data_IF_855138988677
#
_entry.id   IF_855138988677
#
_cell.length_a   1.000
_cell.length_b   1.000
_cell.length_c   1.000
_cell.angle_alpha   90.00
_cell.angle_beta   90.00
_cell.angle_gamma   90.00
#
_symmetry.space_group_name_H-M   'P 1'
#
loop_
_entity.id
_entity.type
_entity.pdbx_description
1 polymer ?
#
# COMPACT_ATOMS: atom_id res chain seq x y z
N UNK A 1 -14.27 -13.74 -28.92
CA UNK A 1 -14.29 -12.76 -27.69
C UNK A 1 -15.08 -12.64 -26.97
N UNK A 2 -14.82 -13.80 -26.11
CA UNK A 2 -15.29 -13.68 -24.80
C UNK A 2 -14.42 -13.56 -23.31
N UNK A 3 -13.40 -12.59 -23.41
CA UNK A 3 -12.06 -13.16 -22.71
C UNK A 3 -12.18 -11.80 -21.74
N UNK A 4 -11.96 -11.09 -21.86
CA UNK A 4 -11.66 -10.20 -20.91
C UNK A 4 -12.82 -9.73 -19.39
N UNK A 5 -13.99 -9.69 -20.10
CA UNK A 5 -14.85 -9.29 -18.64
C UNK A 5 -15.43 -10.53 -17.85
N UNK A 6 -15.28 -11.64 -18.73
CA UNK A 6 -15.03 -13.30 -17.73
C UNK A 6 -13.83 -13.22 -16.95
N UNK A 7 -12.96 -12.93 -17.19
CA UNK A 7 -11.61 -12.91 -16.19
C UNK A 7 -11.93 -11.77 -15.55
N UNK A 8 -12.37 -10.77 -15.75
CA UNK A 8 -12.38 -9.75 -14.22
C UNK A 8 -14.15 -10.19 -13.28
N UNK A 9 -14.92 -10.79 -14.45
CA UNK A 9 -15.42 -11.65 -12.75
C UNK A 9 -15.23 -12.68 -11.64
N UNK A 10 -14.24 -13.49 -12.40
CA UNK A 10 -13.82 -14.35 -11.82
C UNK A 10 -12.53 -13.43 -10.56
N UNK A 11 -11.75 -12.67 -11.42
CA UNK A 11 -10.72 -12.41 -10.29
C UNK A 11 -11.44 -11.54 -9.64
N UNK A 12 -12.51 -11.13 -9.88
CA UNK A 12 -13.66 -10.26 -8.31
C UNK A 12 -13.85 -10.99 -7.40
N UNK A 13 -14.37 -12.68 -7.96
CA UNK A 13 -14.81 -13.34 -6.78
C UNK A 13 -13.66 -13.90 -6.21
N UNK A 14 -12.40 -14.02 -6.56
CA UNK A 14 -11.15 -14.92 -6.15
C UNK A 14 -10.86 -14.02 -4.67
N UNK A 15 -10.54 -11.95 -5.70
CA UNK A 15 -11.14 -11.17 -4.73
C UNK A 15 -11.64 -11.04 -3.79
N UNK A 16 -12.86 -11.31 -3.72
CA UNK A 16 -13.66 -11.23 -2.71
C UNK A 16 -13.45 -12.17 -1.08
N UNK A 17 -13.26 -13.60 -2.07
CA UNK A 17 -12.91 -15.04 -1.39
C UNK A 17 -11.78 -14.35 -0.34
N UNK A 18 -10.44 -13.70 -1.12
CA UNK A 18 -9.35 -13.58 -0.26
C UNK A 18 -9.15 -12.60 0.26
N UNK A 19 -10.23 -11.41 0.25
CA UNK A 19 -10.06 -10.45 1.36
C UNK A 19 -10.97 -10.55 2.52
N UNK A 20 -12.11 -11.03 1.76
CA UNK A 20 -13.55 -11.69 3.41
C UNK A 20 -12.39 -12.63 4.33
N UNK A 21 -11.45 -13.19 3.74
CA UNK A 21 -10.89 -14.46 4.36
C UNK A 21 -9.50 -13.69 5.24
N UNK A 22 -8.42 -13.16 4.71
CA UNK A 22 -7.58 -12.15 5.30
C UNK A 22 -8.26 -11.24 6.02
N UNK A 23 -9.07 -10.27 5.84
CA UNK A 23 -9.52 -9.53 6.79
C UNK A 23 -10.78 -10.06 7.90
N UNK A 24 -10.99 -11.56 7.35
CA UNK A 24 -11.99 -11.72 9.28
C UNK A 24 -13.44 -11.10 8.58
N UNK A 25 -13.88 -11.02 7.57
CA UNK A 25 -14.90 -9.70 7.67
C UNK A 25 -15.73 -10.21 6.46
N UNK A 26 -16.88 -10.92 6.22
CA UNK A 26 -17.73 -10.97 5.39
C UNK A 26 -18.66 -10.85 5.12
N UNK A 27 -18.72 -9.19 5.02
CA UNK A 27 -19.83 -8.36 4.65
C UNK A 27 -18.82 -7.24 3.82
N UNK A 28 -17.74 -7.56 3.05
CA UNK A 28 -16.75 -6.64 2.58
C UNK A 28 -17.38 -7.09 0.77
N UNK A 29 -17.59 -5.94 0.01
CA UNK A 29 -18.17 -6.02 -1.26
C UNK A 29 -16.76 -5.69 -2.09
N UNK A 30 -16.20 -6.30 -2.95
CA UNK A 30 -15.24 -5.80 -3.68
C UNK A 30 -15.80 -5.79 -5.29
N UNK A 31 -14.97 -4.76 -5.57
CA UNK A 31 -15.27 -3.93 -6.89
C UNK A 31 -13.87 -4.05 -7.51
N UNK A 32 -14.07 -3.12 -8.84
CA UNK A 32 -12.59 -2.97 -9.66
C UNK A 32 -12.74 -1.60 -10.51
N UNK A 33 -11.83 -0.78 -10.34
CA UNK A 33 -12.36 0.23 -11.31
C UNK A 33 -10.88 0.65 -11.68
N UNK A 34 -10.95 1.30 -13.04
CA UNK A 34 -9.47 1.93 -13.95
C UNK A 34 -9.34 2.77 -13.50
N UNK A 35 -9.17 3.18 -12.04
CA UNK A 35 -8.74 3.94 -11.01
C UNK A 35 -7.15 3.08 -10.45
N UNK A 36 -6.05 3.79 -11.10
CA UNK A 36 -4.65 3.09 -10.60
C UNK A 36 -4.78 3.30 -8.66
N UNK A 37 -5.48 3.50 -8.40
CA UNK A 37 -5.11 3.18 -6.47
C UNK A 37 -6.14 2.42 -6.32
N UNK A 38 -5.91 1.63 -5.35
CA UNK A 38 -6.69 0.43 -4.48
C UNK A 38 -7.45 1.45 -3.58
N UNK A 39 -8.40 1.34 -2.71
CA UNK A 39 -9.17 1.64 -1.99
C UNK A 39 -10.00 0.93 -1.22
N UNK A 40 -9.65 1.34 0.24
CA UNK A 40 -10.85 0.64 1.32
C UNK A 40 -11.82 1.49 1.70
N UNK A 41 -12.65 1.70 1.12
CA UNK A 41 -13.70 2.56 2.36
C UNK A 41 -14.82 1.42 3.44
N UNK A 42 -14.10 1.93 4.57
CA UNK A 42 -14.88 0.79 6.24
C UNK A 42 -15.89 1.01 6.33
N UNK A 43 -16.30 2.51 5.80
CA UNK A 43 -17.90 2.73 6.41
C UNK A 43 -18.91 1.74 5.34
N UNK A 44 -18.53 1.91 4.14
CA UNK A 44 -19.14 0.94 2.70
C UNK A 44 -18.99 -0.15 3.22
N UNK A 45 -18.24 -0.72 3.68
CA UNK A 45 -17.87 -2.39 3.68
C UNK A 45 -17.04 -2.70 2.71
N UNK A 46 -16.33 -1.65 1.97
CA UNK A 46 -16.20 -1.64 0.26
C UNK A 46 -14.85 -1.95 -0.10
N UNK A 47 -14.09 -2.55 -1.21
CA UNK A 47 -12.69 -2.28 -1.38
C UNK A 47 -12.99 -2.51 -2.90
N UNK A 48 -11.94 -1.57 -3.29
CA UNK A 48 -11.84 -0.94 -4.94
C UNK A 48 -10.87 -1.17 -5.14
N UNK A 49 -10.44 -1.80 -6.40
CA UNK A 49 -9.26 -2.66 -6.68
C UNK A 49 -9.01 -2.05 -8.01
N UNK A 50 -7.59 -2.00 -8.45
CA UNK A 50 -7.13 -1.73 -9.58
C UNK A 50 -7.13 -2.88 -10.32
N UNK A 51 -7.66 -3.17 -11.84
CA UNK A 51 -7.73 -4.62 -12.89
C UNK A 51 -6.58 -5.18 -12.88
N UNK A 52 -6.32 -5.77 -12.91
CA UNK A 52 -5.01 -6.55 -13.28
C UNK A 52 -4.67 -6.40 -14.51
N UNK A 53 -5.31 -6.07 -15.52
CA UNK A 53 -4.40 -5.36 -16.85
C UNK A 53 -4.33 -3.90 -16.65
N UNK A 54 -4.36 -3.14 -15.60
CA UNK A 54 -3.53 -2.09 -15.55
C UNK A 54 -2.51 -1.43 -14.93
N UNK A 55 -1.76 -2.76 -14.15
CA UNK A 55 -0.46 -2.91 -13.41
C UNK A 55 0.20 -2.66 -14.83
N UNK A 56 1.94 -2.85 -14.88
CA UNK A 56 2.86 -3.16 -15.67
C UNK A 56 3.13 -4.26 -15.28
N UNK A 57 4.04 -4.40 -16.62
CA UNK A 57 4.66 -6.24 -16.58
C UNK A 57 4.33 -6.99 -17.05
N UNK A 58 4.32 -8.45 -17.40
CA UNK A 58 3.88 -9.59 -17.75
C UNK A 58 2.90 -9.67 -16.72
N UNK A 59 2.20 -10.85 -17.26
CA UNK A 59 0.79 -11.43 -16.73
C UNK A 59 1.28 -11.58 -15.50
N UNK A 60 2.41 -12.49 -15.15
CA UNK A 60 2.31 -13.07 -13.99
C UNK A 60 2.59 -12.02 -12.95
N UNK A 61 3.41 -10.89 -13.52
CA UNK A 61 3.81 -9.95 -12.66
C UNK A 61 3.06 -8.80 -12.01
N UNK A 62 1.85 -9.11 -13.36
CA UNK A 62 0.27 -8.24 -12.90
C UNK A 62 -0.45 -8.74 -11.84
N UNK A 63 -0.65 -10.19 -11.72
CA UNK A 63 -1.20 -10.98 -11.25
C UNK A 63 -0.48 -10.95 -9.79
N UNK A 64 0.84 -10.96 -9.86
CA UNK A 64 1.32 -10.91 -8.36
C UNK A 64 1.04 -9.39 -7.61
N UNK A 65 0.59 -8.36 -8.46
CA UNK A 65 0.65 -6.98 -7.79
C UNK A 65 -0.76 -6.88 -7.30
N UNK A 66 -1.69 -7.16 -8.14
CA UNK A 66 -3.20 -7.42 -7.67
C UNK A 66 -3.35 -8.33 -6.91
N UNK A 67 -2.53 -9.71 -6.00
CA UNK A 67 -2.99 -10.16 -5.21
C UNK A 67 -2.51 -9.44 -3.67
N UNK A 68 -1.26 -8.91 -3.85
CA UNK A 68 -0.56 -8.10 -3.16
C UNK A 68 -1.38 -6.92 -2.76
N UNK A 69 -1.83 -5.97 -3.29
CA UNK A 69 -2.98 -5.18 -3.50
C UNK A 69 -4.17 -5.47 -2.55
N UNK A 70 -5.02 -6.73 -2.85
CA UNK A 70 -5.70 -7.43 -2.01
C UNK A 70 -5.45 -7.74 -0.90
N UNK A 71 -4.30 -8.11 -0.83
CA UNK A 71 -3.56 -8.79 1.17
C UNK A 71 -3.39 -7.54 1.30
N UNK A 72 -2.90 -5.67 1.20
CA UNK A 72 -2.69 -4.96 1.58
C UNK A 72 -4.16 -4.57 2.22
N UNK A 73 -5.42 -4.21 1.30
CA UNK A 73 -6.41 -3.93 1.25
C UNK A 73 -7.23 -4.42 2.54
N UNK A 74 -7.19 -5.96 2.71
CA UNK A 74 -7.75 -6.78 3.94
C UNK A 74 -6.74 -6.54 5.22
N UNK A 75 -5.61 -5.84 5.01
CA UNK A 75 -4.48 -5.77 5.98
C UNK A 75 -5.25 -4.42 6.76
N UNK A 76 -6.08 -3.28 5.97
CA UNK A 76 -6.02 -2.26 6.34
C UNK A 76 -7.29 -2.45 7.21
N UNK A 77 -8.51 -3.15 6.49
CA UNK A 77 -9.91 -3.62 7.07
C UNK A 77 -9.36 -4.54 8.76
N UNK A 78 -8.70 -5.06 8.57
CA UNK A 78 -8.44 -5.90 10.06
C UNK A 78 -7.75 -5.41 10.94
N UNK A 79 -6.72 -4.58 10.64
CA UNK A 79 -5.77 -3.79 11.56
C UNK A 79 -5.72 -2.48 11.88
N UNK A 80 -6.64 -1.77 10.81
CA UNK A 80 -7.01 -0.31 10.75
C UNK A 80 -7.79 0.28 11.73
N UNK A 81 -8.21 1.22 12.22
CA UNK A 81 -9.45 1.83 13.08
C UNK A 81 -9.87 2.84 12.16
N UNK A 82 -9.22 3.05 11.34
CA UNK A 82 -8.93 4.56 10.45
C UNK A 82 -8.43 4.73 9.10
N UNK A 83 -8.63 5.39 8.24
CA UNK A 83 -7.90 4.95 6.62
C UNK A 83 -7.81 6.97 6.87
N UNK A 84 -6.92 7.40 6.45
CA UNK A 84 -6.85 8.72 6.02
C UNK A 84 -7.23 8.52 4.74
N UNK A 85 -7.08 10.04 4.40
CA UNK A 85 -7.16 10.87 2.97
C UNK A 85 -5.79 10.88 2.64
N UNK A 86 -5.16 10.43 1.84
CA UNK A 86 -3.85 10.74 1.04
C UNK A 86 -3.80 12.06 0.07
N UNK A 87 -4.95 13.03 0.25
CA UNK A 87 -4.47 14.14 -0.78
C UNK A 87 -4.32 15.58 0.51
N UNK A 88 -4.31 14.70 1.83
CA UNK A 88 -3.71 15.93 2.88
C UNK A 88 -2.23 14.76 2.95
N UNK A 89 -1.12 15.96 3.09
CA UNK A 89 0.25 16.00 3.58
C UNK A 89 0.43 14.90 4.89
N UNK A 90 -0.55 15.52 6.20
CA UNK A 90 -0.56 14.57 7.13
C UNK A 90 -1.36 13.39 7.29
N UNK A 91 -2.02 12.83 6.54
CA UNK A 91 -2.79 11.79 6.19
C UNK A 91 -2.14 10.58 5.55
N UNK A 92 -1.43 11.31 4.41
CA UNK A 92 -0.26 10.27 3.32
C UNK A 92 0.44 10.12 4.63
N UNK A 93 1.79 10.64 5.23
CA UNK A 93 2.49 10.46 6.15
C UNK A 93 2.12 9.74 7.02
N UNK A 94 0.62 9.70 7.91
CA UNK A 94 0.16 8.92 9.15
C UNK A 94 -0.05 7.15 7.69
N UNK A 95 -0.83 7.10 6.92
CA UNK A 95 -0.93 6.12 6.19
C UNK A 95 0.38 5.86 5.66
N UNK A 96 1.97 6.16 5.69
CA UNK A 96 2.63 5.38 4.97
C UNK A 96 3.55 4.63 6.78
N UNK A 97 3.41 5.34 7.71
CA UNK A 97 3.59 4.48 8.71
C UNK A 97 2.85 3.34 9.01
N UNK A 98 1.56 3.90 8.94
CA UNK A 98 0.39 2.68 9.30
C UNK A 98 0.86 1.26 8.41
N UNK A 99 1.01 1.84 7.07
CA UNK A 99 1.45 0.73 5.58
C UNK A 99 2.25 -0.29 6.25
N UNK A 100 3.64 -0.05 6.98
CA UNK A 100 4.82 -0.66 7.77
C UNK A 100 4.38 -1.51 8.85
N UNK A 101 3.35 -0.29 9.72
CA UNK A 101 2.80 -1.26 10.89
C UNK A 101 1.91 -2.58 10.78
N UNK A 102 0.96 -2.57 9.36
CA UNK A 102 0.24 -3.31 8.99
C UNK A 102 0.89 -4.24 8.60
N UNK A 103 2.26 -4.31 7.42
CA UNK A 103 3.26 -5.20 7.05
C UNK A 103 3.64 -6.13 7.94
N UNK A 104 3.69 -5.62 9.02
CA UNK A 104 4.70 -6.42 10.43
C UNK A 104 3.86 -6.96 11.00
N UNK A 105 2.58 -6.53 11.48
CA UNK A 105 1.45 -7.40 11.72
C UNK A 105 1.14 -8.31 11.01
N UNK A 106 0.93 -7.98 9.60
CA UNK A 106 0.17 -8.66 8.54
C UNK A 106 0.97 -9.97 8.64
N UNK A 107 2.40 -9.76 8.52
CA UNK A 107 3.44 -10.89 8.19
C UNK A 107 3.26 -12.42 9.05
N UNK A 108 3.15 -11.92 10.48
CA UNK A 108 2.79 -12.79 11.54
C UNK A 108 1.29 -13.35 11.35
N UNK A 109 0.11 -12.99 10.86
CA UNK A 109 -0.96 -13.45 10.72
C UNK A 109 -0.68 -14.62 9.28
N UNK A 110 -0.02 -14.52 8.42
CA UNK A 110 -0.32 -14.57 7.06
C UNK A 110 1.75 -14.70 6.57
N UNK A 111 2.35 -16.01 7.03
CA UNK A 111 3.52 -16.29 6.73
C UNK A 111 4.16 -16.45 5.25
N UNK A 112 3.22 -16.47 4.77
CA UNK A 112 3.75 -16.44 2.47
C UNK A 112 3.90 -15.53 2.19
N UNK A 113 3.41 -13.94 2.48
CA UNK A 113 3.75 -12.86 2.21
C UNK A 113 4.99 -12.51 2.08
N UNK A 114 5.76 -12.71 2.42
CA UNK A 114 7.25 -12.23 2.49
C UNK A 114 7.77 -11.58 1.19
N UNK A 115 8.01 -12.75 0.35
CA UNK A 115 8.20 -12.89 -1.25
C UNK A 115 7.54 -12.17 -2.14
N UNK A 116 6.27 -12.43 -1.67
CA UNK A 116 5.33 -11.36 -2.37
C UNK A 116 5.39 -9.46 -1.93
N UNK A 117 5.81 -9.38 -0.91
CA UNK A 117 6.41 -8.17 -0.21
C UNK A 117 7.36 -7.59 -1.15
N UNK A 118 8.68 -8.34 -0.73
CA UNK A 118 9.67 -8.25 -1.58
C UNK A 118 9.54 -7.85 -2.96
N UNK A 119 9.25 -8.69 -3.87
CA UNK A 119 8.21 -8.38 -5.10
C UNK A 119 7.63 -7.15 -5.38
N UNK A 120 6.66 -7.34 -4.95
CA UNK A 120 6.13 -5.57 -4.66
C UNK A 120 6.36 -4.15 -4.30
N UNK A 121 7.36 -4.50 -3.86
CA UNK A 121 8.34 -3.01 -3.11
C UNK A 121 9.03 -2.75 -4.52
N UNK A 122 9.05 -4.02 -5.14
CA UNK A 122 10.70 -3.50 -6.40
C UNK A 122 9.92 -2.77 -7.42
N UNK A 123 8.01 -2.83 -7.53
CA UNK A 123 7.35 -2.42 -8.13
C UNK A 123 6.64 -0.76 -7.94
N UNK A 124 6.76 -1.21 -6.48
CA UNK A 124 5.87 0.52 -5.82
C UNK A 124 7.31 1.54 -5.89
N UNK A 125 9.21 0.71 -5.56
CA UNK A 125 9.70 1.78 -6.25
C UNK A 125 9.39 1.99 -7.83
N UNK A 126 9.16 1.15 -8.31
CA UNK A 126 9.26 1.68 -9.86
C UNK A 126 8.35 2.83 -10.14
N UNK A 127 6.74 2.61 -9.36
CA UNK A 127 5.69 3.49 -9.64
C UNK A 127 6.37 5.06 -8.76
N UNK A 128 7.44 5.56 -8.11
CA UNK A 128 7.64 6.15 -7.35
C UNK A 128 8.00 7.31 -8.33
N UNK A 129 7.34 8.81 -8.17
CA UNK A 129 7.99 9.59 -9.28
C UNK A 129 9.54 10.33 -8.50
N UNK A 130 10.24 11.16 -9.47
CA UNK A 130 11.26 11.18 -9.26
C UNK A 130 11.43 12.25 -8.26
N UNK A 131 12.17 12.47 -7.22
CA UNK A 131 11.65 13.99 -6.02
C UNK A 131 12.17 15.75 -6.77
N UNK A 132 12.80 15.25 -8.00
CA UNK A 132 13.48 16.38 -8.62
C UNK A 132 12.10 16.97 -9.72
N UNK A 133 11.22 16.17 -10.09
CA UNK A 133 9.84 16.63 -10.29
C UNK A 133 8.72 16.75 -9.50
N UNK A 134 8.75 16.46 -8.42
CA UNK A 134 7.81 17.26 -7.60
C UNK A 134 8.03 18.93 -6.79
N UNK A 135 7.44 19.93 -6.41
CA UNK A 135 7.66 20.85 -6.56
C UNK A 135 7.14 21.29 -4.70
N UNK A 136 8.09 22.34 -4.16
CA UNK A 136 7.71 22.40 -2.44
C UNK A 136 7.41 21.52 -1.87
N UNK A 137 6.50 21.35 -1.05
CA UNK A 137 5.92 20.54 0.33
C UNK A 137 6.15 18.87 -0.27
N UNK A 138 5.30 18.71 -1.18
CA UNK A 138 5.28 17.89 -1.70
C UNK A 138 6.33 16.51 -1.57
N UNK A 139 7.22 17.36 -2.58
CA UNK A 139 9.28 16.72 -2.79
C UNK A 139 9.61 16.10 -1.22
N UNK A 140 8.73 17.21 -0.15
CA UNK A 140 9.62 16.46 1.31
C UNK A 140 8.43 15.66 1.57
N UNK A 141 6.89 15.58 1.61
CA UNK A 141 6.30 14.26 2.06
C UNK A 141 6.44 13.25 1.18
N UNK A 142 7.08 13.10 -0.19
CA UNK A 142 7.17 11.91 -1.04
C UNK A 142 8.88 11.57 -0.57
N UNK A 143 9.54 12.24 -0.30
CA UNK A 143 10.58 12.04 0.04
C UNK A 143 11.48 10.86 1.53
N UNK A 144 10.35 11.43 2.45
CA UNK A 144 9.36 10.97 3.76
C UNK A 144 8.98 9.46 3.39
N UNK A 145 7.74 9.20 2.37
CA UNK A 145 7.21 8.07 2.09
C UNK A 145 8.37 7.37 1.73
N UNK A 146 9.58 7.72 0.38
CA UNK A 146 9.94 7.21 0.16
C UNK A 146 11.75 6.59 0.84
N UNK A 147 11.72 6.97 1.65
CA UNK A 147 13.14 6.63 2.71
C UNK A 147 12.65 6.24 3.49
N UNK A 148 11.09 6.34 4.11
CA UNK A 148 11.10 5.90 5.12
C UNK A 148 10.03 4.00 4.58
N UNK A 149 9.93 4.25 3.62
CA UNK A 149 9.87 2.60 3.50
C UNK A 149 10.53 1.58 2.65
N UNK A 150 11.58 2.23 1.74
CA UNK A 150 12.59 1.63 0.54
C UNK A 150 14.13 1.74 1.66
N UNK A 151 14.31 2.52 2.23
CA UNK A 151 15.49 3.40 2.97
C UNK A 151 16.57 4.11 1.60
N UNK A 152 15.91 4.62 0.88
CA UNK A 152 16.37 5.71 -0.32
C UNK A 152 15.03 6.61 -1.08
N UNK A 153 15.51 7.79 -1.39
CA UNK A 153 15.08 8.57 -2.40
C UNK A 153 15.56 8.27 -4.05
N UNK A 154 14.53 8.77 -4.59
CA UNK A 154 14.44 8.58 -6.12
C UNK A 154 14.53 9.65 -6.97
N UNK A 155 15.90 10.20 -6.88
CA UNK A 155 16.46 12.02 -7.76
C UNK A 155 16.49 12.93 -6.68
N UNK A 156 16.71 14.37 -7.17
CA UNK A 156 17.73 14.95 -6.68
C UNK A 156 17.08 15.67 -5.47
N UNK A 157 17.43 15.83 -4.07
CA UNK A 157 16.73 16.52 -3.02
C UNK A 157 18.20 17.13 -2.35
N UNK A 158 17.73 18.68 -2.14
CA UNK A 158 18.75 19.68 -1.54
C UNK A 158 19.14 18.57 0.38
N UNK A 159 20.20 19.14 0.63
CA UNK A 159 21.03 18.00 1.57
C UNK A 159 20.06 18.07 2.95
N UNK A 160 19.57 19.86 3.09
CA UNK A 160 19.32 20.32 4.41
C UNK A 160 17.73 19.41 4.42
N UNK A 161 16.98 19.25 3.23
CA UNK A 161 16.06 18.50 3.10
C UNK A 161 15.68 17.48 3.67
N UNK A 162 16.51 16.68 3.09
CA UNK A 162 17.16 15.13 3.06
C UNK A 162 17.67 14.88 4.65
N UNK A 163 18.46 15.27 5.41
CA UNK A 163 18.62 15.39 6.64
C UNK A 163 17.32 15.92 7.60
N UNK A 164 16.26 16.50 6.95
CA UNK A 164 15.04 16.66 8.21
C UNK A 164 14.16 15.28 7.67
N UNK A 165 14.56 14.48 6.59
CA UNK A 165 13.39 13.61 6.34
C UNK A 165 14.00 12.18 7.07
N UNK A 166 15.71 11.97 7.01
CA UNK A 166 16.52 11.02 8.01
C UNK A 166 15.74 11.31 9.10
N UNK A 167 16.05 12.37 9.70
CA UNK A 167 15.36 12.64 11.19
C UNK A 167 13.83 12.17 11.53
N UNK A 168 13.04 12.74 10.39
CA UNK A 168 11.34 12.51 10.60
C UNK A 168 11.38 10.89 10.81
N UNK A 169 12.21 10.08 9.92
CA UNK A 169 12.26 8.68 9.42
C UNK A 169 12.38 7.90 10.84
N UNK A 170 13.75 8.46 11.56
CA UNK A 170 14.35 7.74 12.59
C UNK A 170 12.79 7.85 13.75
N UNK A 171 12.73 9.20 13.88
CA UNK A 171 11.67 9.24 14.74
C UNK A 171 9.90 8.31 14.35
N UNK A 172 9.60 8.17 13.53
CA UNK A 172 8.54 7.52 12.78
C UNK A 172 8.61 5.99 13.04
N UNK A 173 10.20 5.40 13.19
CA UNK A 173 10.28 3.93 13.10
C UNK A 173 10.59 3.77 14.74
N UNK A 174 10.86 4.57 15.49
CA UNK A 174 11.04 4.69 16.75
C UNK A 174 9.27 4.55 17.40
N UNK A 175 8.82 5.45 16.60
CA UNK A 175 7.30 5.27 17.55
C UNK A 175 6.60 4.07 16.58
N UNK A 176 6.75 3.94 15.54
CA UNK A 176 6.22 2.05 15.25
C UNK A 176 6.54 0.81 15.60
N UNK A 177 7.84 1.12 16.92
CA UNK A 177 8.55 0.29 17.36
C UNK A 177 7.95 0.68 19.01
N UNK A 178 7.59 1.04 19.20
CA UNK A 178 6.99 1.08 20.71
C UNK A 178 5.39 1.00 20.63
N UNK A 179 4.33 1.89 19.30
CA UNK A 179 3.83 0.78 19.10
C UNK A 179 3.14 -0.43 19.12
N UNK A 180 4.31 -0.93 18.08
CA UNK A 180 4.52 -2.71 18.37
C UNK A 180 4.47 -3.80 19.39
N UNK A 181 5.14 -2.59 20.30
CA UNK A 181 5.45 -3.15 21.71
C UNK A 181 4.68 -3.07 22.68
N UNK A 182 3.94 -1.98 22.42
CA UNK A 182 2.35 -2.22 23.25
C UNK A 182 1.11 -2.65 23.23
N UNK A 183 1.61 -3.78 21.99
CA UNK A 183 0.65 -4.11 21.20
C UNK A 183 -0.67 -2.86 20.96
N UNK A 184 -0.28 -1.72 19.91
CA UNK A 184 -1.02 -0.39 19.30
C UNK A 184 -0.51 0.38 20.50
#
# INVERSE_FOLDING_TARGET
MSSIALRNDTLIEISTFLIRRWSENDKIIVTMSPKKVNETRMKENKVILTPVVDYNGDEFSKYRQFRTAAWYESMKIKNCEKILSNDHAFGFLLNSIERRRIELVGRKIWQGMDEELIFNYSWQWIYRPLLSNLLGKSKIVEGFYQYFLFGDVKGEMQPSHFDRIVKATEFAKEILEEALKNNY
#
